data_IF_378958814721
#
_entry.id   IF_378958814721
#
_cell.length_a   1.000
_cell.length_b   1.000
_cell.length_c   1.000
_cell.angle_alpha   90.00
_cell.angle_beta   90.00
_cell.angle_gamma   90.00
#
_symmetry.space_group_name_H-M   'P 1'
#
loop_
_entity.id
_entity.type
_entity.pdbx_description
1 polymer ?
#
# COMPACT_ATOMS: atom_id res chain seq x y z
N UNK A 1 28.95 40.98 -12.27
CA UNK A 1 27.15 40.15 -12.53
C UNK A 1 27.04 39.53 -11.54
N UNK A 2 25.66 39.68 -10.90
CA UNK A 2 25.32 39.89 -9.39
C UNK A 2 24.84 38.50 -9.04
N UNK A 3 25.72 37.58 -8.55
CA UNK A 3 24.89 36.49 -7.29
C UNK A 3 24.03 37.71 -6.67
N UNK A 4 22.68 37.85 -6.71
CA UNK A 4 22.16 38.22 -6.19
C UNK A 4 21.66 37.06 -5.42
N UNK A 5 22.00 36.63 -3.75
CA UNK A 5 21.75 35.68 -2.83
C UNK A 5 20.16 35.70 -2.87
N UNK A 6 19.32 34.46 -3.35
CA UNK A 6 17.70 34.80 -3.36
C UNK A 6 17.38 34.57 -1.64
N UNK A 7 16.75 36.18 -1.65
CA UNK A 7 15.98 36.53 -0.23
C UNK A 7 14.86 35.27 0.22
N UNK A 8 15.85 34.55 1.48
CA UNK A 8 14.93 32.75 1.79
C UNK A 8 14.25 33.57 3.30
N UNK A 9 12.91 33.42 3.21
CA UNK A 9 12.16 34.32 4.88
C UNK A 9 12.94 33.97 5.80
N UNK A 10 12.68 34.12 6.46
CA UNK A 10 13.54 33.98 8.04
C UNK A 10 12.55 32.74 8.31
N UNK A 11 10.84 32.70 8.47
CA UNK A 11 10.46 31.83 8.78
C UNK A 11 10.76 30.58 7.98
N UNK A 12 11.32 30.62 6.45
CA UNK A 12 11.45 29.14 6.50
C UNK A 12 12.88 28.34 6.78
N UNK A 13 13.64 29.35 7.12
CA UNK A 13 15.13 29.44 7.53
C UNK A 13 14.73 28.69 9.06
N UNK A 14 13.79 29.29 10.12
CA UNK A 14 13.31 28.67 11.01
C UNK A 14 13.13 27.32 10.60
N UNK A 15 12.06 26.94 9.53
CA UNK A 15 11.38 25.62 9.33
C UNK A 15 12.27 24.68 8.41
N UNK A 16 12.98 25.05 7.80
CA UNK A 16 14.27 24.01 7.50
C UNK A 16 14.84 23.74 8.62
N UNK A 17 15.67 24.34 9.44
CA UNK A 17 15.79 23.95 10.64
C UNK A 17 15.56 23.06 11.48
N UNK A 18 14.11 22.98 12.11
CA UNK A 18 13.20 22.23 12.03
C UNK A 18 12.93 20.95 11.40
N UNK A 19 13.44 20.86 10.07
CA UNK A 19 13.04 19.39 9.32
C UNK A 19 14.33 18.97 9.63
N UNK A 20 15.62 19.62 9.98
CA UNK A 20 16.92 18.45 9.93
C UNK A 20 16.62 17.94 11.75
N UNK A 21 16.04 18.59 12.32
CA UNK A 21 15.70 17.54 13.56
C UNK A 21 14.42 16.90 13.63
N UNK A 22 13.61 17.37 13.09
CA UNK A 22 12.25 16.16 12.92
C UNK A 22 11.92 16.00 11.07
N UNK A 23 12.33 15.33 10.19
CA UNK A 23 12.24 14.97 8.82
C UNK A 23 10.40 15.58 8.57
N UNK A 24 9.50 14.83 9.51
CA UNK A 24 8.33 14.77 9.80
C UNK A 24 7.37 15.77 10.62
N UNK A 25 7.91 17.18 10.90
CA UNK A 25 7.36 17.80 11.14
C UNK A 25 6.46 18.80 10.40
N UNK A 26 5.17 18.07 10.74
CA UNK A 26 3.99 19.28 9.88
C UNK A 26 3.52 20.55 9.83
N UNK A 27 4.03 21.11 11.30
CA UNK A 27 3.89 22.73 11.08
C UNK A 27 5.09 22.62 10.39
N UNK A 28 6.42 23.10 10.39
CA UNK A 28 7.50 23.05 9.05
C UNK A 28 7.16 22.89 7.82
N UNK A 29 6.90 21.51 7.41
CA UNK A 29 6.12 21.47 6.03
C UNK A 29 4.22 22.14 5.49
N UNK A 30 4.08 22.88 6.77
CA UNK A 30 2.60 23.65 6.61
C UNK A 30 3.24 25.21 6.06
N UNK A 31 4.32 25.51 6.46
CA UNK A 31 5.32 26.93 6.46
C UNK A 31 5.45 26.94 5.17
N UNK A 32 6.48 25.86 4.71
CA UNK A 32 6.79 25.69 3.25
C UNK A 32 5.68 25.56 2.34
N UNK A 33 4.76 25.16 2.66
CA UNK A 33 3.34 24.92 1.51
C UNK A 33 2.86 26.06 1.25
N UNK A 34 2.56 26.80 2.44
CA UNK A 34 2.16 28.28 2.49
C UNK A 34 2.78 29.07 1.01
N UNK A 35 4.47 29.14 2.02
CA UNK A 35 5.22 29.82 1.29
C UNK A 35 5.15 29.71 -0.49
N UNK A 36 5.39 28.18 -0.89
CA UNK A 36 5.02 27.64 -1.76
C UNK A 36 4.22 28.18 -2.69
N UNK A 37 2.62 28.24 -2.08
CA UNK A 37 1.44 28.91 -2.81
C UNK A 37 1.79 30.33 -3.08
N UNK A 38 2.54 30.90 -2.90
CA UNK A 38 2.98 32.83 -3.04
C UNK A 38 3.95 32.34 -4.28
N UNK A 39 4.79 31.76 -4.70
CA UNK A 39 5.54 31.33 -4.87
C UNK A 39 5.50 31.27 -6.82
N UNK A 40 5.98 31.76 -7.83
CA UNK A 40 5.83 31.27 -9.09
C UNK A 40 6.21 29.41 -9.38
N UNK A 41 5.45 28.66 -10.43
CA UNK A 41 5.71 27.03 -10.53
C UNK A 41 6.78 27.02 -10.37
N UNK A 42 8.17 27.57 -11.13
CA UNK A 42 9.00 27.04 -11.21
C UNK A 42 9.96 26.90 -9.63
N UNK A 43 9.58 27.84 -8.96
CA UNK A 43 9.96 28.17 -7.85
C UNK A 43 9.61 26.58 -6.20
N UNK A 44 8.38 26.77 -6.58
CA UNK A 44 7.50 25.75 -5.87
C UNK A 44 7.60 24.95 -5.67
N UNK A 45 7.65 23.88 -7.29
CA UNK A 45 7.89 22.80 -7.79
C UNK A 45 9.50 22.20 -7.33
N UNK A 46 10.22 22.78 -6.71
CA UNK A 46 11.40 22.12 -5.96
C UNK A 46 10.80 21.49 -4.49
N UNK A 47 10.06 22.67 -3.63
CA UNK A 47 9.28 22.50 -2.54
C UNK A 47 8.15 21.53 -2.42
N UNK A 48 7.43 21.16 -3.57
CA UNK A 48 5.97 20.30 -4.14
C UNK A 48 7.08 18.91 -4.20
N UNK A 49 8.18 18.74 -4.97
CA UNK A 49 9.07 17.60 -5.04
C UNK A 49 9.73 16.84 -3.66
N UNK A 50 9.96 17.89 -2.91
CA UNK A 50 10.38 17.40 -1.66
C UNK A 50 9.37 16.80 -0.83
N UNK A 51 8.42 17.68 -0.88
CA UNK A 51 6.96 17.27 -0.17
C UNK A 51 6.86 15.85 -0.58
N UNK A 52 6.19 15.67 -1.65
CA UNK A 52 5.95 14.24 -2.49
C UNK A 52 6.79 12.86 -2.33
N UNK A 53 7.85 13.27 -2.44
CA UNK A 53 9.27 12.49 -2.04
C UNK A 53 9.07 11.93 -0.54
N UNK A 54 8.78 13.06 0.54
CA UNK A 54 8.88 12.98 1.82
C UNK A 54 7.26 12.35 2.39
N UNK A 55 6.45 12.39 1.71
CA UNK A 55 5.20 11.96 2.13
C UNK A 55 4.12 11.51 1.03
N UNK A 56 4.84 10.44 0.31
CA UNK A 56 4.20 9.84 -1.25
C UNK A 56 2.76 9.08 -1.14
N UNK A 57 2.56 8.87 0.01
CA UNK A 57 0.99 8.26 0.44
C UNK A 57 -0.08 9.64 0.57
N UNK A 58 0.16 10.34 0.62
CA UNK A 58 -0.54 11.36 0.88
C UNK A 58 -1.24 12.78 -0.58
N UNK A 59 -2.65 11.85 -0.75
CA UNK A 59 -3.20 12.34 -1.76
C UNK A 59 -3.50 13.83 -1.55
N UNK A 60 -3.75 14.38 -0.69
CA UNK A 60 -3.92 15.56 -0.50
C UNK A 60 -2.64 16.74 -1.21
N UNK A 61 -1.53 16.52 -0.80
CA UNK A 61 -0.43 17.12 -1.04
C UNK A 61 0.16 16.60 -2.51
N UNK A 62 -0.48 15.22 -3.20
CA UNK A 62 -0.24 14.87 -4.30
C UNK A 62 -0.79 16.20 -4.98
N UNK A 63 -2.70 16.18 -4.77
CA UNK A 63 -3.11 17.12 -5.25
C UNK A 63 -2.90 18.67 -5.25
N UNK A 64 -2.19 18.89 -3.89
CA UNK A 64 -1.79 20.41 -4.29
C UNK A 64 -0.87 20.62 -5.09
N UNK A 65 0.35 20.16 -5.48
CA UNK A 65 1.14 20.22 -6.93
C UNK A 65 0.26 20.14 -7.69
N UNK A 66 -0.36 18.91 -8.22
CA UNK A 66 -0.89 18.75 -9.50
C UNK A 66 -1.86 20.45 -9.49
N UNK A 67 -2.67 20.39 -8.39
CA UNK A 67 -4.07 21.82 -9.37
C UNK A 67 -2.71 23.31 -9.39
N UNK A 68 -1.14 23.00 -8.65
CA UNK A 68 -0.56 24.19 -8.62
C UNK A 68 -0.07 24.07 -10.16
N UNK A 69 0.49 22.93 -10.99
CA UNK A 69 0.46 22.88 -12.36
C UNK A 69 -0.25 23.46 -13.34
N UNK A 70 -1.72 22.85 -12.75
CA UNK A 70 -2.96 23.20 -13.74
C UNK A 70 -3.14 24.52 -13.50
N UNK A 71 -3.05 25.22 -12.52
CA UNK A 71 -2.84 26.40 -12.15
C UNK A 71 -2.10 27.16 -13.87
N UNK A 72 -0.95 26.56 -13.36
CA UNK A 72 0.32 27.11 -14.89
C UNK A 72 -0.27 26.40 -15.95
N UNK A 73 -0.95 26.00 -16.21
CA UNK A 73 -1.44 25.59 -17.25
C UNK A 73 -0.31 24.50 -17.90
N UNK A 74 0.71 23.92 -17.26
CA UNK A 74 1.40 23.09 -17.91
C UNK A 74 1.29 21.20 -17.73
N UNK A 75 0.20 21.41 -18.48
CA UNK A 75 -0.75 19.99 -18.85
C UNK A 75 0.55 18.59 -18.99
N UNK A 76 1.36 18.60 -19.97
CA UNK A 76 2.20 17.56 -19.65
C UNK A 76 3.08 16.84 -18.55
N UNK A 77 3.36 17.98 -17.76
CA UNK A 77 3.91 17.51 -16.80
C UNK A 77 2.84 17.02 -15.50
N UNK A 78 1.16 17.65 -15.23
CA UNK A 78 0.29 17.00 -14.48
C UNK A 78 0.00 15.64 -15.26
N UNK A 79 0.62 15.60 -16.25
CA UNK A 79 0.31 13.92 -16.79
C UNK A 79 1.15 13.18 -16.48
N UNK A 80 2.15 13.50 -16.02
CA UNK A 80 3.69 12.82 -15.89
C UNK A 80 3.52 12.21 -13.93
N UNK A 81 2.41 13.55 -13.55
CA UNK A 81 2.15 13.45 -12.15
C UNK A 81 1.34 12.29 -11.93
N UNK A 82 0.63 12.32 -12.51
CA UNK A 82 -0.67 11.23 -12.26
C UNK A 82 -0.11 9.78 -13.02
N UNK A 83 1.03 9.49 -13.96
CA UNK A 83 1.02 8.60 -14.06
C UNK A 83 2.60 8.02 -12.71
N UNK A 84 2.85 9.29 -11.81
CA UNK A 84 3.58 8.96 -10.56
C UNK A 84 2.93 8.35 -9.60
N UNK A 85 1.64 9.08 -9.48
CA UNK A 85 0.99 8.41 -8.09
C UNK A 85 -0.49 8.10 -8.30
N UNK A 86 -0.88 8.04 -9.11
CA UNK A 86 -2.52 7.58 -9.42
C UNK A 86 -2.67 6.21 -8.49
N UNK A 87 -2.03 5.20 -9.54
CA UNK A 87 -2.19 3.71 -8.54
C UNK A 87 -1.42 3.34 -7.83
N UNK A 88 -0.46 4.47 -7.13
CA UNK A 88 -0.21 4.27 -5.29
C UNK A 88 -0.83 4.78 -4.18
N UNK A 89 -1.80 5.92 -4.97
CA UNK A 89 -2.43 6.73 -3.84
C UNK A 89 -4.21 6.38 -4.25
N UNK A 90 -4.98 5.58 -3.12
CA UNK A 90 -6.41 5.51 -3.80
C UNK A 90 -6.74 6.44 -3.21
N UNK A 91 -6.82 8.28 -2.90
CA UNK A 91 -7.33 9.45 -2.41
C UNK A 91 -8.27 9.86 -3.17
N UNK A 92 -9.65 9.88 -2.58
CA UNK A 92 -10.51 9.91 -3.31
C UNK A 92 -10.99 11.49 -4.50
N UNK A 93 -10.08 12.82 -3.66
CA UNK A 93 -10.13 13.71 -3.95
C UNK A 93 -8.96 14.09 -5.31
N UNK A 94 -7.88 13.02 -5.09
CA UNK A 94 -6.85 13.01 -6.20
C UNK A 94 -7.38 12.25 -7.65
N UNK A 95 -8.79 11.40 -7.38
CA UNK A 95 -8.88 10.58 -8.68
C UNK A 95 -10.36 11.25 -8.97
N UNK A 96 -10.82 12.32 -8.03
CA UNK A 96 -11.69 13.56 -8.56
C UNK A 96 -11.01 14.15 -9.68
N UNK A 97 -10.03 15.11 -9.04
CA UNK A 97 -8.86 16.13 -9.42
C UNK A 97 -8.26 15.28 -10.91
N UNK A 98 -8.24 13.52 -10.79
CA UNK A 98 -7.65 13.21 -12.57
C UNK A 98 -9.40 12.89 -13.56
N UNK A 99 -10.12 12.78 -12.61
CA UNK A 99 -11.25 13.18 -13.91
C UNK A 99 -11.50 14.27 -14.39
N UNK A 100 -11.27 15.05 -13.30
CA UNK A 100 -11.55 16.95 -13.50
C UNK A 100 -10.83 17.22 -14.85
N UNK A 101 -8.96 16.59 -14.66
CA UNK A 101 -8.14 16.87 -15.82
C UNK A 101 -8.56 16.35 -16.94
N UNK A 102 -9.21 15.36 -17.12
CA UNK A 102 -9.25 14.41 -18.37
C UNK A 102 -10.64 15.08 -18.75
N UNK A 103 -11.62 15.77 -18.25
CA UNK A 103 -12.41 16.33 -18.93
C UNK A 103 -12.39 17.93 -19.53
N UNK A 104 -11.45 18.41 -19.07
CA UNK A 104 -11.04 19.59 -19.37
C UNK A 104 -9.87 19.48 -20.39
N UNK A 105 -8.95 18.88 -19.95
CA UNK A 105 -7.87 18.52 -21.06
C UNK A 105 -8.32 17.65 -22.16
N UNK A 106 -9.25 16.97 -22.86
CA UNK A 106 -9.62 16.17 -23.49
C UNK A 106 -10.82 16.50 -24.09
N UNK A 107 -11.69 17.37 -23.73
CA UNK A 107 -12.91 17.11 -24.26
C UNK A 107 -13.46 17.70 -25.27
N UNK A 108 -12.17 18.45 -25.93
CA UNK A 108 -12.28 19.17 -27.21
C UNK A 108 -11.67 17.38 -28.34
N UNK A 109 -11.26 16.76 -27.82
CA UNK A 109 -11.14 15.29 -29.36
C UNK A 109 -12.42 14.97 -29.77
N UNK A 110 -11.82 14.57 -30.72
CA UNK A 110 -12.82 13.65 -31.68
C UNK A 110 -13.19 12.45 -30.58
N UNK A 111 -12.45 11.81 -29.59
CA UNK A 111 -12.24 10.64 -29.29
C UNK A 111 -12.62 10.59 -28.01
N UNK A 112 -13.16 12.08 -27.05
CA UNK A 112 -13.43 12.63 -25.85
C UNK A 112 -14.55 11.38 -25.21
N UNK A 113 -15.46 11.45 -26.21
CA UNK A 113 -16.06 10.20 -25.25
C UNK A 113 -15.96 9.01 -25.14
N UNK A 114 -15.24 8.28 -25.91
CA UNK A 114 -14.34 6.98 -24.93
C UNK A 114 -13.61 7.37 -24.31
N UNK A 115 -12.47 7.91 -24.58
CA UNK A 115 -11.79 7.96 -23.08
C UNK A 115 -12.31 8.75 -22.20
N UNK A 116 -13.15 9.28 -22.07
CA UNK A 116 -13.70 9.87 -20.49
C UNK A 116 -14.48 8.90 -19.81
N UNK A 117 -15.33 7.70 -21.09
CA UNK A 117 -15.91 6.60 -20.36
C UNK A 117 -14.91 5.38 -19.59
N UNK A 118 -13.59 5.42 -20.48
CA UNK A 118 -12.56 4.86 -19.80
C UNK A 118 -12.34 4.92 -18.67
N UNK A 119 -11.91 6.51 -18.37
CA UNK A 119 -11.16 7.24 -17.36
C UNK A 119 -12.67 7.19 -15.81
N UNK A 120 -13.57 6.82 -16.51
CA UNK A 120 -14.74 6.94 -15.47
C UNK A 120 -14.64 5.30 -15.05
N UNK A 121 -14.87 4.52 -16.19
CA UNK A 121 -14.72 3.07 -15.83
C UNK A 121 -13.48 2.82 -14.68
N UNK A 122 -12.47 2.99 -15.04
CA UNK A 122 -10.89 3.35 -14.68
C UNK A 122 -11.24 3.37 -13.01
N UNK A 123 -11.40 4.81 -12.73
CA UNK A 123 -11.80 5.31 -11.60
C UNK A 123 -12.32 4.23 -10.39
N UNK A 124 -13.79 3.73 -11.23
CA UNK A 124 -14.67 3.10 -10.44
C UNK A 124 -14.22 1.74 -10.20
N UNK A 125 -13.68 1.42 -10.96
CA UNK A 125 -12.91 -0.40 -10.91
C UNK A 125 -11.71 -0.16 -9.47
N UNK A 126 -11.21 1.23 -9.20
CA UNK A 126 -10.00 1.89 -8.58
C UNK A 126 -10.26 2.47 -7.37
N UNK A 127 -11.56 3.25 -7.48
CA UNK A 127 -12.04 4.09 -6.36
C UNK A 127 -13.36 3.89 -5.76
N UNK A 128 -14.10 3.48 -6.78
CA UNK A 128 -15.49 3.37 -6.53
C UNK A 128 -15.90 2.88 -5.27
N UNK A 129 -15.16 2.37 -4.80
CA UNK A 129 -15.72 1.61 -3.08
C UNK A 129 -15.68 2.26 -1.94
N UNK A 130 -15.13 3.40 -2.31
CA UNK A 130 -14.56 4.71 -1.09
C UNK A 130 -16.39 4.90 -1.08
N UNK A 131 -16.02 5.59 0.47
CA UNK A 131 -17.72 5.83 0.78
C UNK A 131 -18.08 7.34 0.46
N UNK A 132 -16.98 8.20 -0.29
CA UNK A 132 -17.92 9.56 -0.61
C UNK A 132 -17.69 9.21 -2.05
N UNK A 133 -17.08 8.42 -2.84
CA UNK A 133 -17.09 8.19 -4.22
C UNK A 133 -18.56 8.33 -5.26
N UNK A 134 -19.64 8.63 -4.35
CA UNK A 134 -21.77 8.91 -4.99
C UNK A 134 -20.92 9.54 -6.32
N UNK A 135 -20.10 10.84 -6.22
CA UNK A 135 -20.56 12.16 -7.34
C UNK A 135 -19.67 11.25 -8.32
N UNK A 136 -18.83 10.45 -8.37
CA UNK A 136 -18.41 9.48 -9.63
C UNK A 136 -19.28 9.01 -10.36
N UNK A 137 -20.19 8.27 -9.56
CA UNK A 137 -20.87 7.12 -9.97
C UNK A 137 -22.25 8.30 -10.33
N UNK A 138 -22.30 9.31 -10.55
CA UNK A 138 -23.43 10.43 -10.80
C UNK A 138 -22.84 10.92 -12.15
N UNK A 139 -21.32 11.28 -11.78
CA UNK A 139 -20.94 12.24 -13.23
C UNK A 139 -20.66 11.17 -14.09
N UNK A 140 -20.75 10.11 -14.08
CA UNK A 140 -20.43 8.93 -15.18
C UNK A 140 -21.83 9.10 -15.86
N UNK A 141 -22.75 9.00 -14.65
CA UNK A 141 -24.28 8.40 -15.44
C UNK A 141 -24.81 9.43 -16.11
N UNK A 142 -24.70 10.91 -15.92
CA UNK A 142 -24.57 12.22 -16.19
C UNK A 142 -23.98 12.59 -17.48
N UNK A 143 -22.57 11.88 -17.09
CA UNK A 143 -22.05 11.79 -18.93
C UNK A 143 -22.40 10.55 -19.74
N UNK A 144 -22.53 9.79 -19.14
CA UNK A 144 -23.36 8.50 -20.62
C UNK A 144 -24.81 9.10 -20.99
N UNK A 145 -25.80 9.89 -20.24
CA UNK A 145 -26.92 10.05 -20.36
C UNK A 145 -26.70 11.07 -21.62
N UNK A 146 -25.96 11.64 -21.40
CA UNK A 146 -25.48 13.28 -22.89
C UNK A 146 -24.61 12.76 -23.72
N UNK A 147 -24.39 11.67 -23.88
CA UNK A 147 -24.24 10.99 -25.12
C UNK A 147 -25.09 11.46 -26.11
N UNK A 148 -24.79 11.98 -27.26
CA UNK A 148 -25.86 11.81 -28.46
C UNK A 148 -25.61 10.67 -29.24
N UNK A 149 -27.04 10.33 -29.34
CA UNK A 149 -27.46 8.94 -29.89
C UNK A 149 -28.42 8.96 -30.67
N UNK A 150 -28.28 9.32 -31.84
CA UNK A 150 -29.15 9.00 -33.19
C UNK A 150 -30.00 7.55 -33.61
N UNK A 151 -31.04 7.67 -33.67
CA UNK A 151 -31.78 5.63 -33.85
C UNK A 151 -32.21 4.94 -32.63
N UNK A 152 -32.78 4.06 -33.01
CA UNK A 152 -33.20 3.37 -32.06
C UNK A 152 -32.56 2.49 -31.37
N UNK A 153 -31.21 1.99 -31.77
CA UNK A 153 -30.16 0.84 -31.81
C UNK A 153 -29.47 1.66 -31.02
N UNK A 154 -28.98 2.94 -31.61
CA UNK A 154 -27.80 3.63 -30.75
C UNK A 154 -28.59 4.32 -29.15
N UNK A 155 -30.06 4.81 -29.18
CA UNK A 155 -30.72 4.71 -28.06
C UNK A 155 -30.57 3.98 -27.13
N UNK A 156 -30.67 2.69 -27.53
CA UNK A 156 -30.72 1.19 -26.75
C UNK A 156 -29.38 1.12 -25.96
N UNK A 157 -28.34 1.26 -26.69
CA UNK A 157 -26.95 1.15 -26.39
C UNK A 157 -27.03 2.14 -25.44
N UNK A 158 -27.17 3.28 -25.39
CA UNK A 158 -27.34 4.41 -24.25
C UNK A 158 -27.64 3.54 -23.10
N UNK A 159 -28.89 3.29 -22.80
CA UNK A 159 -29.66 2.64 -22.29
C UNK A 159 -29.01 1.79 -21.56
N UNK A 160 -28.49 0.77 -22.21
CA UNK A 160 -27.93 -0.55 -21.81
C UNK A 160 -26.22 -0.10 -20.70
N UNK A 161 -25.60 1.20 -21.31
CA UNK A 161 -24.94 1.97 -20.64
C UNK A 161 -24.96 2.09 -19.11
N UNK A 162 -25.93 3.20 -19.44
CA UNK A 162 -26.76 3.95 -18.32
C UNK A 162 -26.88 2.81 -16.98
N UNK A 163 -27.63 1.88 -17.39
CA UNK A 163 -28.20 0.86 -16.47
C UNK A 163 -27.51 -0.11 -15.83
N UNK A 164 -26.16 -0.61 -16.66
CA UNK A 164 -25.25 -1.03 -16.25
C UNK A 164 -24.63 -0.34 -15.05
N UNK A 165 -24.07 0.97 -14.95
CA UNK A 165 -23.54 1.97 -13.83
C UNK A 165 -24.36 2.13 -12.81
N UNK A 166 -25.73 2.47 -12.70
CA UNK A 166 -26.56 2.11 -12.07
C UNK A 166 -26.54 0.82 -11.18
N UNK A 167 -26.86 -0.07 -11.99
CA UNK A 167 -27.07 -2.06 -11.17
C UNK A 167 -25.66 -1.82 -10.82
N UNK A 168 -24.39 -1.35 -11.09
CA UNK A 168 -23.24 -1.30 -10.13
C UNK A 168 -23.36 -0.93 -9.15
N UNK A 169 -23.48 0.53 -9.33
CA UNK A 169 -23.39 1.14 -7.97
C UNK A 169 -24.86 1.39 -7.02
N UNK A 170 -26.22 0.71 -7.30
CA UNK A 170 -27.03 0.08 -6.26
C UNK A 170 -26.47 -0.68 -5.04
N UNK A 171 -25.49 -1.31 -5.71
CA UNK A 171 -25.08 -2.54 -4.34
C UNK A 171 -23.71 -2.07 -3.91
N UNK A 172 -23.01 -0.84 -4.24
CA UNK A 172 -22.19 -0.44 -3.38
C UNK A 172 -22.43 0.18 -2.64
N UNK A 173 -21.86 -0.10 -1.16
CA UNK A 173 -22.12 0.67 -0.30
C UNK A 173 -21.47 2.11 0.15
N UNK A 174 -21.64 2.98 0.13
CA UNK A 174 -21.47 4.79 -0.52
C UNK A 174 -22.69 5.61 0.68
N UNK A 175 -22.39 6.65 0.89
CA UNK A 175 -22.80 7.84 1.24
C UNK A 175 -23.71 8.71 -0.07
N UNK A 176 -25.05 8.81 0.34
CA UNK A 176 -26.23 9.23 -0.88
C UNK A 176 -26.69 7.47 -1.71
N UNK A 177 -26.27 6.40 -1.57
CA UNK A 177 -27.06 5.11 -2.12
C UNK A 177 -28.55 5.33 -2.09
N UNK A 178 -29.17 5.73 -1.78
CA UNK A 178 -30.75 5.94 -1.26
C UNK A 178 -30.91 7.21 -2.62
N UNK A 179 -30.14 7.87 -2.61
CA UNK A 179 -30.53 8.65 -3.98
C UNK A 179 -30.09 8.33 -5.42
N UNK A 180 -29.21 7.53 -5.21
CA UNK A 180 -28.65 6.88 -6.87
C UNK A 180 -30.18 5.68 -6.65
N UNK A 181 -30.47 4.98 -5.99
CA UNK A 181 -31.67 4.22 -6.17
C UNK A 181 -32.79 4.81 -6.50
N UNK A 182 -32.91 6.43 -5.92
CA UNK A 182 -34.39 7.12 -5.97
C UNK A 182 -34.04 7.04 -7.81
N UNK A 183 -33.04 7.70 -8.32
CA UNK A 183 -32.57 8.17 -9.85
C UNK A 183 -32.67 6.99 -10.56
N UNK A 184 -32.31 6.04 -10.23
CA UNK A 184 -32.32 4.69 -10.98
C UNK A 184 -34.08 3.86 -11.21
N UNK A 185 -34.81 4.31 -9.97
CA UNK A 185 -36.10 4.09 -10.15
C UNK A 185 -36.65 4.82 -11.32
N UNK A 186 -36.66 6.28 -11.25
CA UNK A 186 -37.19 7.23 -12.08
C UNK A 186 -36.42 7.24 -13.28
N UNK A 187 -35.49 6.68 -13.69
CA UNK A 187 -34.84 6.22 -15.10
C UNK A 187 -35.18 4.83 -15.50
N UNK A 188 -36.01 4.21 -15.27
CA UNK A 188 -36.31 2.84 -15.62
C UNK A 188 -38.33 3.30 -15.83
N UNK A 189 -38.37 4.12 -14.84
CA UNK A 189 -39.86 4.40 -14.87
C UNK A 189 -39.83 5.88 -16.57
N UNK A 190 -39.07 6.39 -16.85
CA UNK A 190 -38.88 7.06 -17.59
C UNK A 190 -38.83 6.47 -18.79
N UNK A 191 -37.91 5.48 -18.91
CA UNK A 191 -37.77 4.40 -20.55
C UNK A 191 -39.39 3.38 -20.25
N UNK A 192 -39.74 2.71 -19.98
CA UNK A 192 -40.81 2.15 -19.49
C UNK A 192 -41.71 1.52 -18.62
N UNK A 193 -42.95 2.35 -18.09
CA UNK A 193 -43.11 2.70 -17.05
C UNK A 193 -43.55 0.44 -16.55
N UNK A 194 -44.12 -0.11 -17.78
CA UNK A 194 -44.46 -1.54 -17.41
C UNK A 194 -43.40 -2.25 -17.39
N UNK A 195 -42.06 -2.50 -17.57
CA UNK A 195 -40.91 -2.47 -17.50
C UNK A 195 -40.43 -2.60 -16.05
N UNK A 196 -40.25 -1.18 -15.64
CA UNK A 196 -39.41 -0.67 -14.66
C UNK A 196 -40.01 -1.48 -13.18
N UNK A 197 -41.36 -1.13 -12.85
CA UNK A 197 -41.69 -2.57 -11.87
C UNK A 197 -41.00 -3.65 -11.63
N UNK A 198 -40.92 -4.36 -12.39
CA UNK A 198 -39.58 -5.91 -12.49
C UNK A 198 -38.31 -5.66 -12.65
N UNK A 199 -38.06 -4.78 -13.49
CA UNK A 199 -36.05 -4.69 -13.39
C UNK A 199 -35.85 -3.65 -11.83
N UNK A 200 -36.77 -3.22 -11.13
CA UNK A 200 -36.92 -2.55 -9.83
C UNK A 200 -36.48 -3.73 -9.37
N UNK A 201 -37.87 -4.25 -9.10
CA UNK A 201 -37.97 -5.46 -7.41
C UNK A 201 -37.07 -6.51 -7.80
N UNK A 202 -35.96 -7.14 -9.54
CA UNK A 202 -35.48 -7.90 -9.58
C UNK A 202 -33.90 -7.75 -8.62
N UNK A 203 -33.76 -6.34 -8.66
CA UNK A 203 -32.37 -6.17 -7.44
C UNK A 203 -32.71 -5.51 -6.43
N UNK A 204 -34.73 -5.22 -5.63
CA UNK A 204 -35.09 -4.30 -4.67
C UNK A 204 -33.96 -5.00 -3.51
N UNK A 205 -33.70 -6.51 -3.17
CA UNK A 205 -33.12 -7.25 -2.56
C UNK A 205 -31.92 -7.18 -1.66
N UNK A 206 -30.97 -6.87 -3.40
CA UNK A 206 -29.82 -6.63 -3.02
C UNK A 206 -29.00 -5.40 -2.73
N UNK A 207 -29.77 -4.58 -2.92
CA UNK A 207 -29.87 -3.18 -3.09
C UNK A 207 -30.07 -2.32 -1.81
N UNK A 208 -30.68 -3.24 -0.92
CA UNK A 208 -31.68 -3.31 0.37
C UNK A 208 -30.41 -3.71 1.46
N UNK A 209 -29.83 -4.57 0.90
CA UNK A 209 -28.73 -5.57 1.69
C UNK A 209 -27.45 -4.49 1.68
N UNK A 210 -27.12 -3.79 0.36
CA UNK A 210 -26.22 -3.05 0.46
C UNK A 210 -26.77 -1.28 0.90
N UNK A 211 -27.62 -0.51 0.98
CA UNK A 211 -28.21 -0.07 1.84
C UNK A 211 -27.96 -0.33 3.42
N UNK A 212 -28.26 -1.53 4.37
CA UNK A 212 -27.80 -1.59 5.78
C UNK A 212 -26.46 -1.40 5.82
N UNK A 213 -25.43 -2.17 5.26
CA UNK A 213 -24.19 -2.31 4.84
C UNK A 213 -23.43 -0.86 4.73
N UNK A 214 -24.35 0.14 4.11
CA UNK A 214 -23.54 1.27 4.08
C UNK A 214 -23.57 2.79 5.24
N UNK A 215 -25.04 1.89 5.99
CA UNK A 215 -25.09 2.87 7.17
C UNK A 215 -23.86 2.02 8.21
N UNK A 216 -23.56 0.84 8.35
CA UNK A 216 -22.67 0.07 8.60
C UNK A 216 -21.25 1.02 8.52
N UNK A 217 -20.98 1.38 7.41
CA UNK A 217 -20.08 1.58 6.90
C UNK A 217 -19.56 3.27 7.31
N UNK A 218 -20.73 4.02 7.30
CA UNK A 218 -20.75 5.37 7.89
C UNK A 218 -20.28 5.24 9.13
N UNK A 219 -20.53 4.47 9.88
CA UNK A 219 -20.39 4.43 11.22
C UNK A 219 -18.75 4.09 11.45
N UNK A 220 -18.45 2.91 11.00
CA UNK A 220 -17.10 2.78 10.85
C UNK A 220 -16.16 3.51 10.63
N UNK A 221 -16.33 4.30 9.30
CA UNK A 221 -15.76 5.47 8.60
C UNK A 221 -15.41 7.33 9.47
N UNK A 222 -16.71 7.13 10.22
CA UNK A 222 -16.64 8.23 11.27
C UNK A 222 -15.62 7.99 12.37
N UNK A 223 -14.82 9.35 12.53
CA UNK A 223 -13.53 9.69 13.30
C UNK A 223 -12.19 9.07 12.95
N UNK A 224 -12.23 8.33 11.67
CA UNK A 224 -11.21 8.28 10.99
C UNK A 224 -10.40 9.28 10.10
N UNK A 225 -9.49 9.67 10.61
CA UNK A 225 -8.39 10.76 9.95
C UNK A 225 -8.16 9.82 8.47
N UNK A 226 -8.43 10.46 7.33
CA UNK A 226 -8.31 9.59 5.94
C UNK A 226 -7.17 10.75 5.19
N UNK A 227 -6.90 12.00 5.74
CA UNK A 227 -6.06 13.03 5.30
C UNK A 227 -4.72 13.53 5.83
N UNK A 228 -4.62 12.68 7.53
CA UNK A 228 -3.44 12.74 8.20
C UNK A 228 -2.00 12.45 7.01
N UNK A 229 -1.04 12.72 6.89
CA UNK A 229 -0.32 12.35 6.48
C UNK A 229 0.84 11.52 6.87
N UNK A 230 1.42 10.63 6.00
CA UNK A 230 1.99 9.08 6.75
C UNK A 230 3.57 9.56 7.81
N UNK A 231 3.45 9.56 9.04
CA UNK A 231 4.56 9.30 9.94
C UNK A 231 4.61 8.45 10.51
N UNK A 232 6.48 8.03 10.80
CA UNK A 232 6.49 6.71 12.20
C UNK A 232 5.92 7.05 13.09
N UNK A 233 5.63 5.36 13.93
CA UNK A 233 5.28 5.64 15.12
C UNK A 233 5.91 6.63 16.26
N UNK A 234 5.39 7.87 16.71
CA UNK A 234 5.44 8.00 17.25
C UNK A 234 5.15 8.58 18.96
N UNK A 235 3.95 7.23 18.77
CA UNK A 235 3.67 6.77 20.34
C UNK A 235 2.83 7.46 20.84
N UNK A 236 2.22 8.65 20.28
CA UNK A 236 1.05 9.58 20.73
C UNK A 236 -0.35 9.16 21.14
N UNK A 237 -1.22 9.37 22.35
CA UNK A 237 -2.42 8.75 22.42
C UNK A 237 -2.88 9.10 21.11
N UNK A 238 -3.24 10.20 20.42
CA UNK A 238 -4.26 10.08 19.53
C UNK A 238 -3.39 9.90 18.32
N UNK A 239 -2.55 9.18 17.69
CA UNK A 239 -1.98 7.79 16.89
C UNK A 239 -2.16 6.66 17.50
N UNK A 240 -2.11 6.58 18.65
CA UNK A 240 -2.88 5.41 19.32
C UNK A 240 -4.24 4.84 19.09
N UNK A 241 -5.11 5.92 18.93
CA UNK A 241 -6.52 6.37 18.80
C UNK A 241 -6.81 5.75 17.13
N UNK A 242 -6.02 6.51 16.33
CA UNK A 242 -6.21 6.66 15.19
C UNK A 242 -6.24 5.30 14.43
N UNK A 243 -5.16 3.77 15.13
CA UNK A 243 -4.63 2.50 15.07
C UNK A 243 -5.83 1.95 15.63
N UNK A 244 -6.11 1.97 16.33
CA UNK A 244 -7.32 1.22 17.07
C UNK A 244 -8.54 1.39 16.53
N UNK A 245 -9.07 2.76 15.68
CA UNK A 245 -10.28 2.70 14.99
C UNK A 245 -10.26 2.26 12.92
N UNK A 246 -8.70 2.16 13.04
CA UNK A 246 -8.57 1.53 11.25
C UNK A 246 -8.65 0.23 11.78
N UNK A 247 -7.90 -0.74 12.49
CA UNK A 247 -8.07 -1.91 12.99
C UNK A 247 -9.53 -2.42 13.16
N UNK A 248 -10.21 -1.42 13.81
CA UNK A 248 -11.69 -2.05 13.66
C UNK A 248 -12.44 -1.95 12.38
N UNK A 249 -11.90 -0.85 11.64
CA UNK A 249 -12.65 -0.58 10.17
C UNK A 249 -12.45 -2.27 9.40
N UNK A 250 -11.36 -2.42 9.38
CA UNK A 250 -10.55 -3.60 8.58
C UNK A 250 -11.17 -4.78 9.21
N UNK A 251 -11.59 -4.85 10.48
CA UNK A 251 -11.71 -6.00 11.36
C UNK A 251 -13.61 -6.49 10.51
N UNK A 252 -14.26 -4.93 10.69
CA UNK A 252 -15.54 -5.10 10.73
C UNK A 252 -15.67 -5.59 8.50
N UNK A 253 -14.76 -5.16 8.18
CA UNK A 253 -14.71 -5.22 6.76
C UNK A 253 -14.57 -6.82 6.50
N UNK A 254 -13.50 -7.37 6.85
CA UNK A 254 -13.50 -9.03 7.09
C UNK A 254 -14.48 -9.79 8.37
N UNK A 255 -15.28 -9.17 8.90
CA UNK A 255 -16.59 -9.53 9.30
C UNK A 255 -17.79 -10.11 8.33
N UNK A 256 -17.48 -9.47 7.08
CA UNK A 256 -18.54 -9.92 6.14
C UNK A 256 -19.61 -8.94 5.89
N UNK A 257 -19.94 -8.07 6.06
CA UNK A 257 -20.83 -7.22 6.23
C UNK A 257 -22.15 -7.26 5.22
N UNK A 258 -21.38 -7.55 3.78
CA UNK A 258 -22.23 -8.29 2.83
C UNK A 258 -23.05 -9.83 2.89
N UNK A 259 -22.47 -9.86 3.89
CA UNK A 259 -22.41 -11.59 4.11
C UNK A 259 -22.94 -12.42 2.50
N UNK A 260 -22.11 -11.82 1.71
CA UNK A 260 -21.87 -12.73 0.90
C UNK A 260 -20.96 -14.08 0.69
N UNK A 261 -20.90 -14.65 -0.17
CA UNK A 261 -20.41 -16.10 -0.20
C UNK A 261 -19.29 -15.83 -1.40
N UNK A 262 -18.99 -14.63 -2.01
CA UNK A 262 -17.94 -14.57 -2.76
C UNK A 262 -16.52 -13.65 -2.24
N UNK A 263 -15.71 -15.15 -1.86
CA UNK A 263 -14.64 -14.52 -1.37
C UNK A 263 -13.65 -13.62 -2.11
N UNK A 264 -13.74 -13.40 -3.49
CA UNK A 264 -12.98 -12.23 -4.11
C UNK A 264 -13.70 -10.90 -4.08
N UNK A 265 -14.86 -11.07 -4.07
CA UNK A 265 -15.29 -9.79 -3.41
C UNK A 265 -14.86 -9.14 -1.76
N UNK A 266 -15.28 -10.63 -1.04
CA UNK A 266 -14.27 -9.83 0.51
C UNK A 266 -13.37 -9.07 0.60
N UNK A 267 -12.55 -10.04 -0.29
CA UNK A 267 -10.86 -9.74 -0.55
C UNK A 267 -10.95 -8.41 -0.81
N UNK A 268 -11.38 -8.41 -2.04
CA UNK A 268 -11.13 -6.96 -2.70
C UNK A 268 -11.35 -5.82 -1.65
N UNK A 269 -13.09 -5.92 -0.53
CA UNK A 269 -13.24 -4.84 0.03
C UNK A 269 -12.45 -4.83 1.49
N UNK A 270 -11.94 -6.20 1.55
CA UNK A 270 -11.13 -5.85 2.91
C UNK A 270 -9.40 -5.06 2.22
N UNK A 271 -9.12 -5.62 0.98
CA UNK A 271 -7.66 -5.12 0.70
C UNK A 271 -7.78 -3.63 0.53
N UNK A 272 -9.06 -3.07 0.08
CA UNK A 272 -9.18 -1.85 -0.35
C UNK A 272 -9.32 -0.92 1.62
N UNK A 273 -9.91 -1.45 2.31
CA UNK A 273 -9.82 -1.23 3.21
C UNK A 273 -8.09 -0.78 4.18
N UNK A 274 -7.57 -2.11 3.70
CA UNK A 274 -6.24 -2.10 3.86
C UNK A 274 -5.27 -1.05 3.06
N UNK A 275 -5.70 -0.57 1.53
CA UNK A 275 -4.97 0.47 0.88
C UNK A 275 -5.47 1.62 1.86
N UNK A 276 -6.52 1.99 1.95
CA UNK A 276 -7.24 3.43 2.89
C UNK A 276 -6.12 3.49 3.79
N UNK A 277 -6.01 2.81 4.97
CA UNK A 277 -5.46 2.47 5.91
C UNK A 277 -4.07 2.79 5.87
N UNK A 278 -2.92 2.36 4.63
CA UNK A 278 -2.05 2.43 4.40
C UNK A 278 -1.06 4.01 3.52
N UNK A 279 -2.66 4.69 3.76
CA UNK A 279 -2.37 5.85 3.24
C UNK A 279 -1.55 7.09 4.09
N UNK A 280 -2.32 6.70 5.14
CA UNK A 280 -2.38 7.18 6.56
C UNK A 280 -1.56 6.79 8.01
N UNK A 281 -1.53 5.25 7.50
CA UNK A 281 -0.24 4.62 8.84
C UNK A 281 0.42 3.52 8.13
N UNK A 282 1.03 3.91 6.63
CA UNK A 282 2.13 3.28 6.35
C UNK A 282 3.36 3.41 6.44
N UNK A 283 3.87 3.83 7.69
CA UNK A 283 4.66 3.51 8.34
C UNK A 283 4.88 2.77 9.60
N UNK A 284 3.70 1.95 9.53
CA UNK A 284 3.37 1.09 10.84
C UNK A 284 3.60 -0.80 9.62
N UNK A 285 4.57 -1.32 10.12
CA UNK A 285 5.04 -2.38 9.30
C UNK A 285 4.09 -3.64 10.30
N UNK A 286 3.68 -3.41 10.81
CA UNK A 286 2.58 -4.85 11.62
C UNK A 286 1.34 -4.35 10.61
N UNK A 287 1.03 -3.07 9.91
CA UNK A 287 -0.37 -3.26 8.98
C UNK A 287 0.16 -3.93 7.88
N UNK A 288 1.07 -3.71 7.40
CA UNK A 288 1.30 -3.74 5.96
C UNK A 288 1.40 -5.72 6.05
N UNK A 289 2.09 -6.06 7.20
CA UNK A 289 1.95 -7.90 7.23
C UNK A 289 0.99 -8.29 7.68
N UNK A 290 -0.07 -7.29 8.27
CA UNK A 290 -1.49 -8.12 7.90
C UNK A 290 -2.07 -8.07 6.75
N UNK A 291 -2.02 -7.36 6.22
CA UNK A 291 -2.41 -7.16 4.74
C UNK A 291 -1.90 -8.09 3.73
N UNK A 292 -1.01 -8.45 3.90
CA UNK A 292 -0.33 -9.60 3.08
C UNK A 292 -0.36 -11.08 3.88
N UNK A 293 -0.55 -11.31 5.00
CA UNK A 293 -1.03 -12.69 5.58
C UNK A 293 -2.62 -12.83 5.16
N UNK A 294 -3.34 -11.79 5.26
CA UNK A 294 -4.85 -11.85 4.75
C UNK A 294 -4.77 -12.27 3.28
N UNK A 295 -4.16 -11.59 2.26
CA UNK A 295 -4.09 -12.01 0.97
C UNK A 295 -3.34 -13.62 0.67
N UNK A 296 -2.35 -13.86 1.63
CA UNK A 296 -1.99 -15.15 1.94
C UNK A 296 -2.90 -16.77 2.09
N UNK A 297 -3.72 -15.91 3.17
CA UNK A 297 -4.98 -16.85 4.01
C UNK A 297 -5.55 -16.93 3.17
N UNK A 298 -6.56 -15.54 2.06
CA UNK A 298 -7.53 -15.73 1.11
C UNK A 298 -7.42 -16.49 -0.38
N UNK A 299 -5.89 -16.59 -0.37
CA UNK A 299 -5.71 -17.47 -1.40
C UNK A 299 -5.44 -18.56 -1.23
N UNK A 300 -5.07 -19.19 -0.57
CA UNK A 300 -5.12 -20.46 -0.01
C UNK A 300 -7.01 -20.91 0.14
N UNK A 301 -7.56 -19.87 0.95
CA UNK A 301 -9.21 -21.10 0.93
C UNK A 301 -9.59 -20.54 -0.59
N UNK A 302 -9.05 -20.09 -1.98
CA UNK A 302 -10.00 -20.14 -2.75
C UNK A 302 -9.10 -21.52 -3.51
N UNK A 303 -8.23 -21.22 -3.34
CA UNK A 303 -7.50 -22.77 -3.86
C UNK A 303 -8.48 -24.03 -3.49
N UNK A 304 -8.66 -24.09 -1.80
CA UNK A 304 -9.46 -25.19 -1.52
C UNK A 304 -10.78 -25.18 -2.21
N UNK A 305 -11.05 -23.84 -2.52
CA UNK A 305 -12.72 -23.70 -3.27
C UNK A 305 -12.49 -24.08 -4.81
N UNK A 306 -11.37 -24.78 -5.51
CA UNK A 306 -11.58 -24.90 -7.08
C UNK A 306 -11.01 -23.64 -7.88
N UNK A 307 -10.67 -22.58 -7.07
CA UNK A 307 -11.01 -21.16 -7.82
C UNK A 307 -9.44 -20.81 -7.83
N UNK A 308 -8.55 -21.93 -8.99
CA UNK A 308 -6.92 -21.70 -8.76
C UNK A 308 -6.26 -20.00 -9.58
N UNK A 309 -7.21 -19.81 -10.26
CA UNK A 309 -6.94 -18.57 -11.23
C UNK A 309 -6.83 -17.15 -9.74
N UNK A 310 -7.89 -16.87 -9.60
CA UNK A 310 -7.93 -15.97 -8.29
C UNK A 310 -6.99 -16.68 -7.32
N UNK A 311 -6.97 -17.66 -6.92
CA UNK A 311 -5.71 -18.18 -5.62
C UNK A 311 -4.52 -17.81 -6.11
N UNK A 312 -4.16 -17.95 -7.77
CA UNK A 312 -2.76 -17.30 -7.71
C UNK A 312 -2.96 -15.57 -7.86
N UNK A 313 -3.59 -15.25 -8.29
CA UNK A 313 -3.58 -13.61 -8.64
C UNK A 313 -3.37 -13.24 -7.37
N UNK A 314 -4.34 -13.73 -5.81
CA UNK A 314 -4.20 -12.97 -4.65
C UNK A 314 -2.36 -13.31 -3.99
N UNK A 315 -2.04 -14.66 -4.31
CA UNK A 315 -0.78 -14.88 -3.74
C UNK A 315 0.35 -14.28 -4.47
N UNK A 316 0.20 -14.00 -6.05
CA UNK A 316 0.86 -12.84 -6.35
C UNK A 316 0.94 -11.16 -6.09
N UNK A 317 -0.38 -10.68 -5.74
CA UNK A 317 -0.46 -9.48 -4.80
C UNK A 317 -0.12 -9.52 -3.82
N UNK A 318 -0.02 -10.32 -2.77
CA UNK A 318 0.55 -10.74 -1.32
C UNK A 318 1.86 -10.05 -1.65
N UNK A 319 2.92 -10.72 -2.04
CA UNK A 319 4.01 -10.75 -2.24
C UNK A 319 4.51 -8.97 -3.12
N UNK A 320 3.32 -8.57 -4.20
CA UNK A 320 3.21 -7.45 -4.00
C UNK A 320 3.26 -6.27 -3.17
N UNK A 321 2.26 -6.19 -2.05
CA UNK A 321 2.50 -5.95 -0.82
C UNK A 321 3.29 -5.59 -0.03
N UNK A 322 4.26 -6.94 0.31
CA UNK A 322 5.44 -6.80 0.37
C UNK A 322 6.41 -6.06 -0.30
N UNK A 323 6.40 -6.30 -1.77
CA UNK A 323 7.73 -5.39 -2.17
C UNK A 323 7.47 -3.77 -2.21
N UNK A 324 5.96 -3.57 -1.99
CA UNK A 324 5.81 -1.87 -2.00
C UNK A 324 5.83 -1.26 -0.99
N UNK A 325 5.88 -2.54 0.03
CA UNK A 325 6.29 -1.69 1.58
C UNK A 325 7.73 -1.40 1.27
N UNK A 326 8.61 -2.41 1.13
CA UNK A 326 9.92 -2.00 1.31
C UNK A 326 10.72 -1.09 0.06
N UNK A 327 10.23 -0.64 -0.71
CA UNK A 327 10.08 -0.19 -1.76
C UNK A 327 9.85 1.41 -1.85
N UNK A 328 8.60 1.62 -0.98
CA UNK A 328 8.11 3.24 -0.83
C UNK A 328 8.56 3.60 0.78
N UNK A 329 7.95 2.94 1.73
CA UNK A 329 8.03 3.64 2.82
C UNK A 329 9.30 2.68 4.03
N UNK A 330 9.31 1.61 3.83
CA UNK A 330 9.77 1.06 4.99
C UNK A 330 10.84 0.09 4.90
N UNK A 331 12.03 1.12 3.62
CA UNK A 331 13.03 0.54 3.20
C UNK A 331 13.94 -0.26 3.40
N UNK A 332 14.26 0.58 4.79
CA UNK A 332 15.04 -0.67 5.70
C UNK A 332 14.51 -0.87 6.64
N UNK A 333 12.91 -1.26 6.86
CA UNK A 333 12.96 -2.59 7.63
C UNK A 333 13.32 -3.53 8.19
N UNK A 334 13.80 -4.35 8.55
CA UNK A 334 14.17 -6.37 8.41
C UNK A 334 13.37 -6.96 8.42
N UNK A 335 12.12 -6.05 9.51
CA UNK A 335 11.18 -6.97 9.71
C UNK A 335 10.30 -7.40 8.46
N UNK A 336 9.96 -6.78 7.53
CA UNK A 336 9.05 -6.46 5.98
C UNK A 336 9.28 -7.59 5.18
N UNK A 337 11.38 -7.07 5.05
CA UNK A 337 12.43 -8.02 4.07
C UNK A 337 12.24 -9.58 4.75
N UNK A 338 12.50 -10.01 6.04
CA UNK A 338 12.30 -11.26 6.40
C UNK A 338 10.72 -11.99 6.42
N UNK A 339 9.94 -11.16 6.40
CA UNK A 339 8.45 -12.01 6.48
C UNK A 339 8.16 -12.13 4.39
N UNK A 340 9.13 -10.79 3.84
CA UNK A 340 8.84 -11.47 2.11
C UNK A 340 9.46 -12.05 1.55
N UNK A 341 10.79 -12.68 2.28
CA UNK A 341 11.55 -13.61 2.05
C UNK A 341 11.06 -15.14 2.47
N UNK A 342 10.37 -15.04 3.67
CA UNK A 342 10.01 -16.43 4.30
C UNK A 342 8.48 -16.91 3.16
N UNK A 343 7.71 -15.74 3.00
CA UNK A 343 6.79 -15.59 2.01
C UNK A 343 7.22 -16.41 0.99
N UNK A 344 8.18 -15.62 -0.33
CA UNK A 344 8.61 -16.37 -1.07
C UNK A 344 9.04 -17.97 -0.98
N UNK A 345 9.22 -18.20 0.21
CA UNK A 345 10.03 -19.06 0.12
C UNK A 345 9.03 -20.37 0.73
N UNK A 346 8.17 -20.31 1.10
CA UNK A 346 6.90 -20.42 1.53
C UNK A 346 6.11 -21.28 -0.16
N UNK A 347 6.59 -20.05 -1.23
CA UNK A 347 6.25 -20.74 -2.51
C UNK A 347 7.11 -21.53 -3.48
N UNK A 348 8.16 -21.79 -2.90
CA UNK A 348 9.16 -22.12 -3.30
C UNK A 348 9.89 -21.65 -4.95
N UNK A 349 9.82 -20.50 -3.92
CA UNK A 349 10.80 -19.47 -5.04
C UNK A 349 12.59 -18.92 -5.29
N UNK A 350 12.98 -19.40 -4.41
CA UNK A 350 13.92 -19.54 -3.91
C UNK A 350 15.39 -18.44 -4.66
N UNK A 351 15.07 -18.14 -5.68
CA UNK A 351 15.94 -17.16 -6.24
C UNK A 351 15.38 -15.58 -6.10
N UNK A 352 14.05 -15.75 -5.80
CA UNK A 352 13.60 -14.36 -5.80
C UNK A 352 13.97 -14.51 -3.93
N UNK A 353 13.68 -15.42 -2.91
CA UNK A 353 14.56 -14.81 -1.65
C UNK A 353 15.88 -14.63 -1.91
N UNK A 354 17.12 -15.36 -2.62
CA UNK A 354 18.04 -14.37 -2.39
C UNK A 354 18.43 -12.72 -2.88
N UNK A 355 17.77 -12.61 -4.16
CA UNK A 355 17.35 -11.53 -4.30
C UNK A 355 17.29 -10.08 -3.57
N UNK A 356 16.02 -11.01 -2.41
CA UNK A 356 15.52 -9.75 -1.48
C UNK A 356 16.29 -9.96 -0.15
N UNK A 357 17.45 -10.88 0.11
CA UNK A 357 18.15 -10.50 0.98
C UNK A 357 19.58 -9.59 0.88
N UNK A 358 19.66 -9.96 -0.28
CA UNK A 358 20.86 -8.94 -1.40
C UNK A 358 20.38 -7.76 -1.55
N UNK A 359 18.90 -7.49 -1.78
CA UNK A 359 18.35 -6.21 -1.77
C UNK A 359 18.74 -5.39 -0.60
N UNK A 360 18.09 -6.49 0.77
CA UNK A 360 18.35 -5.69 1.85
C UNK A 360 20.32 -5.56 2.40
N UNK A 361 20.67 -5.93 2.30
CA UNK A 361 22.10 -6.26 2.27
C UNK A 361 22.79 -4.72 1.73
N UNK A 362 22.38 -4.87 0.43
CA UNK A 362 22.86 -3.80 -0.56
C UNK A 362 22.60 -2.34 0.27
N UNK A 363 21.71 -2.25 0.98
CA UNK A 363 21.75 -1.03 2.31
C UNK A 363 23.24 -0.63 2.69
N UNK A 364 23.54 0.58 2.67
CA UNK A 364 24.96 1.10 3.33
C UNK A 364 24.81 1.06 5.41
N UNK A 365 23.58 1.52 4.91
CA UNK A 365 23.61 2.24 6.71
C UNK A 365 22.38 1.11 7.52
N UNK A 366 22.92 0.04 7.34
CA UNK A 366 22.04 -1.13 8.22
C UNK A 366 22.50 -1.85 9.42
N UNK A 367 22.25 -2.61 10.04
CA UNK A 367 23.05 -3.48 10.67
C UNK A 367 22.89 -4.88 10.07
N UNK A 368 24.01 -5.51 9.17
CA UNK A 368 23.09 -6.83 8.47
C UNK A 368 23.78 -7.52 9.03
N UNK A 369 24.04 -7.60 10.34
CA UNK A 369 24.32 -8.94 11.14
C UNK A 369 22.98 -9.97 11.49
N UNK A 370 22.01 -9.31 11.96
CA UNK A 370 20.56 -10.37 11.83
C UNK A 370 20.54 -10.43 10.46
N UNK A 371 20.65 -9.61 9.63
CA UNK A 371 20.15 -10.08 8.05
C UNK A 371 20.70 -11.17 7.55
N UNK A 372 22.21 -11.40 7.96
CA UNK A 372 23.30 -12.93 7.58
C UNK A 372 22.98 -13.99 8.46
N UNK A 373 21.85 -13.78 9.76
CA UNK A 373 22.10 -14.79 10.33
C UNK A 373 20.12 -15.57 9.99
N UNK A 374 19.48 -14.62 9.51
CA UNK A 374 18.13 -14.91 9.12
C UNK A 374 18.34 -15.72 7.20
N UNK A 375 19.32 -14.82 6.67
CA UNK A 375 19.72 -15.46 4.96
C UNK A 375 20.92 -16.80 5.50
N UNK A 376 21.49 -17.04 6.08
CA UNK A 376 22.13 -18.23 6.59
C UNK A 376 21.15 -19.28 6.66
N UNK A 377 20.22 -19.07 7.72
CA UNK A 377 19.35 -19.75 7.92
C UNK A 377 18.34 -20.65 6.68
N UNK A 378 17.79 -19.62 6.06
CA UNK A 378 17.12 -19.89 5.18
C UNK A 378 17.71 -20.86 4.04
N UNK A 379 19.32 -19.86 3.46
CA UNK A 379 20.27 -21.08 2.99
C UNK A 379 20.54 -22.43 3.67
N UNK A 380 20.84 -22.59 4.28
CA UNK A 380 20.93 -23.94 5.15
C UNK A 380 19.44 -24.92 4.80
N UNK A 381 18.56 -24.17 5.15
CA UNK A 381 17.13 -24.85 5.25
C UNK A 381 16.98 -25.12 3.86
N UNK A 382 16.89 -24.39 3.03
CA UNK A 382 15.75 -24.83 1.64
C UNK A 382 17.19 -25.49 0.87
N UNK A 383 18.28 -24.97 0.99
CA UNK A 383 19.35 -25.60 0.09
C UNK A 383 20.97 -26.43 0.57
N UNK A 384 20.25 -26.64 1.84
CA UNK A 384 22.02 -27.16 2.69
C UNK A 384 22.87 -26.49 3.08
N UNK A 385 24.06 -27.50 3.43
CA UNK A 385 24.91 -27.32 4.12
C UNK A 385 25.86 -25.75 3.39
N UNK A 386 26.18 -26.23 2.19
CA UNK A 386 27.26 -26.08 1.53
C UNK A 386 27.26 -24.06 0.83
N UNK A 387 25.39 -23.90 1.05
CA UNK A 387 24.66 -22.51 0.23
C UNK A 387 25.03 -21.99 2.04
N UNK A 388 24.65 -22.74 3.21
CA UNK A 388 24.55 -21.83 4.42
C UNK A 388 25.91 -21.23 4.68
N UNK A 389 27.34 -22.37 4.08
CA UNK A 389 28.70 -21.90 4.32
C UNK A 389 28.73 -20.73 3.66
N UNK A 390 28.51 -20.64 1.55
CA UNK A 390 28.41 -19.54 1.60
C UNK A 390 27.96 -18.46 1.50
N UNK A 391 26.71 -18.43 2.12
CA UNK A 391 26.38 -16.78 3.01
C UNK A 391 27.09 -16.71 4.40
N UNK A 392 27.95 -17.70 5.12
CA UNK A 392 28.63 -17.66 6.47
C UNK A 392 29.80 -16.76 5.73
N UNK A 393 30.11 -16.80 4.77
CA UNK A 393 31.61 -16.66 3.92
C UNK A 393 31.51 -15.17 3.73
N UNK A 394 30.11 -14.87 2.89
CA UNK A 394 29.66 -13.37 3.04
C UNK A 394 29.74 -12.55 4.04
N UNK A 395 29.16 -13.25 5.30
CA UNK A 395 29.34 -12.08 6.29
C UNK A 395 30.74 -12.19 6.87
N UNK A 396 31.15 -13.03 6.78
CA UNK A 396 32.51 -12.37 7.35
C UNK A 396 33.22 -11.68 6.74
N UNK A 397 33.32 -11.19 5.28
CA UNK A 397 33.63 -10.69 4.66
C UNK A 397 33.11 -9.02 4.54
N UNK A 398 31.66 -8.98 4.99
CA UNK A 398 31.01 -7.87 5.08
C UNK A 398 31.55 -7.03 6.81
N UNK A 399 32.31 -6.02 6.66
CA UNK A 399 32.99 -5.33 7.72
C UNK A 399 32.39 -4.85 8.66
N UNK A 400 30.64 -4.47 8.44
CA UNK A 400 29.93 -3.81 9.11
C UNK A 400 29.16 -5.17 10.70
N UNK A 401 29.72 -6.15 10.22
CA UNK A 401 28.97 -8.15 10.64
C UNK A 401 29.38 -7.72 12.19
N UNK A 402 28.63 -8.13 12.97
CA UNK A 402 29.07 -8.27 14.32
C UNK A 402 28.99 -9.76 14.82
N UNK A 403 29.23 -10.02 15.97
CA UNK A 403 29.75 -11.17 16.71
C UNK A 403 29.05 -12.25 16.47
N UNK A 404 27.11 -11.71 16.31
CA UNK A 404 26.27 -13.10 16.53
C UNK A 404 26.19 -13.81 15.51
N UNK A 405 26.63 -13.49 14.23
CA UNK A 405 26.51 -14.14 13.02
C UNK A 405 27.28 -15.51 13.18
N UNK A 406 29.23 -15.48 14.24
CA UNK A 406 29.68 -16.25 13.99
C UNK A 406 29.15 -17.41 15.31
N UNK A 407 28.26 -16.78 16.38
CA UNK A 407 27.83 -17.89 17.65
C UNK A 407 26.50 -18.52 16.73
N UNK A 408 25.68 -17.85 16.13
CA UNK A 408 24.86 -18.69 14.89
C UNK A 408 25.49 -20.32 14.52
N UNK A 409 26.12 -19.29 13.37
CA UNK A 409 26.85 -20.16 12.38
C UNK A 409 27.52 -21.58 13.02
N UNK A 410 28.13 -21.35 14.54
CA UNK A 410 28.32 -22.45 15.15
C UNK A 410 27.87 -23.25 15.55
N UNK A 411 26.70 -22.53 16.53
CA UNK A 411 25.30 -23.77 16.73
C UNK A 411 24.71 -24.06 15.50
N UNK A 412 24.56 -23.53 14.34
CA UNK A 412 23.69 -24.26 13.29
C UNK A 412 24.48 -26.01 12.92
N UNK A 413 26.13 -25.14 13.08
CA UNK A 413 26.97 -26.48 12.72
C UNK A 413 26.54 -27.65 13.78
N UNK A 414 26.45 -27.28 15.03
CA UNK A 414 26.52 -28.26 15.99
C UNK A 414 25.26 -29.00 15.97
N UNK A 415 23.98 -28.28 15.53
CA UNK A 415 22.51 -28.69 15.94
C UNK A 415 22.06 -29.62 15.00
N UNK A 416 22.31 -28.75 13.75
CA UNK A 416 22.36 -29.37 12.42
C UNK A 416 22.76 -30.52 11.85
N UNK A 417 24.40 -30.12 11.69
CA UNK A 417 25.35 -31.09 10.99
C UNK A 417 26.16 -32.17 12.42
N UNK A 418 25.88 -31.66 13.60
CA UNK A 418 26.35 -32.59 14.78
C UNK A 418 27.85 -32.63 14.56
N UNK A 419 28.81 -31.87 13.98
CA UNK A 419 29.43 -31.34 13.46
C UNK A 419 30.11 -30.38 14.80
N UNK A 420 31.02 -30.99 15.90
CA UNK A 420 30.92 -30.45 16.90
C UNK A 420 32.43 -29.47 16.75
N UNK A 421 33.21 -30.33 16.05
CA UNK A 421 34.79 -30.25 15.21
C UNK A 421 34.70 -28.75 14.53
N UNK A 422 33.68 -28.66 13.35
CA UNK A 422 33.45 -27.54 13.13
C UNK A 422 33.24 -26.24 14.11
N UNK A 423 31.84 -26.77 14.31
CA UNK A 423 31.38 -25.80 15.64
C UNK A 423 32.45 -24.85 16.56
N UNK A 424 33.21 -25.77 16.80
CA UNK A 424 34.18 -25.26 17.76
C UNK A 424 35.17 -24.80 16.88
N UNK A 425 35.54 -24.97 15.90
CA UNK A 425 36.06 -23.91 14.99
C UNK A 425 35.78 -22.58 14.72
N UNK A 426 35.05 -22.45 14.39
CA UNK A 426 33.74 -21.23 14.00
C UNK A 426 33.90 -20.54 15.06
N UNK A 427 33.52 -21.05 16.21
CA UNK A 427 33.28 -20.23 18.11
C UNK A 427 35.18 -19.59 17.82
N UNK A 428 36.20 -20.53 17.99
CA UNK A 428 37.60 -20.36 17.91
C UNK A 428 38.26 -19.02 16.86
N UNK A 429 37.34 -18.97 15.85
CA UNK A 429 37.66 -18.03 15.09
C UNK A 429 37.40 -16.88 15.33
N UNK A 430 35.81 -16.91 15.39
CA UNK A 430 34.88 -16.01 15.81
C UNK A 430 35.54 -15.28 17.47
N UNK A 431 36.06 -15.83 18.36
CA UNK A 431 36.82 -15.57 19.53
C UNK A 431 38.34 -15.00 19.00
N UNK A 432 38.80 -14.74 18.19
CA UNK A 432 40.19 -14.09 17.45
C UNK A 432 39.78 -12.60 17.15
N UNK A 433 38.17 -12.90 16.94
CA UNK A 433 37.90 -11.02 15.94
C UNK A 433 37.10 -10.61 17.41
N UNK A 434 36.68 -10.95 18.23
CA UNK A 434 35.34 -10.58 19.24
C UNK A 434 35.54 -10.94 21.08
N UNK A 435 36.78 -11.50 20.76
CA UNK A 435 36.98 -12.06 22.73
C UNK A 435 37.27 -10.83 23.67
N UNK A 436 37.06 -9.39 23.09
CA UNK A 436 36.73 -8.00 23.53
C UNK A 436 35.50 -8.48 24.07
N UNK A 437 34.32 -9.19 23.17
CA UNK A 437 32.70 -8.66 23.76
C UNK A 437 32.32 -9.59 24.29
N UNK A 438 31.69 -9.36 25.72
CA UNK A 438 31.75 -10.30 26.62
C UNK A 438 30.28 -11.56 26.52
N UNK A 439 29.21 -10.53 25.25
CA UNK A 439 28.11 -11.31 25.09
C UNK A 439 28.78 -12.91 24.18
N UNK A 440 29.92 -12.49 23.28
CA UNK A 440 30.06 -13.35 22.75
C UNK A 440 30.93 -14.43 23.15
N UNK A 441 31.91 -13.98 24.16
CA UNK A 441 32.15 -14.91 25.20
C UNK A 441 31.03 -15.73 26.35
N UNK A 442 30.48 -15.36 26.87
CA UNK A 442 29.37 -16.04 27.22
C UNK A 442 28.52 -16.91 26.57
N UNK A 443 28.04 -16.53 25.15
CA UNK A 443 27.48 -17.40 24.33
C UNK A 443 28.17 -18.86 23.82
N UNK A 444 30.25 -18.36 23.80
CA UNK A 444 30.65 -19.40 23.43
C UNK A 444 30.81 -20.43 24.62
N UNK A 445 30.60 -19.83 26.11
CA UNK A 445 31.58 -20.60 27.44
C UNK A 445 29.33 -21.66 27.50
N UNK A 446 28.54 -20.93 27.13
CA UNK A 446 27.37 -21.82 27.49
C UNK A 446 27.40 -22.73 26.37
N UNK A 447 27.70 -22.62 25.15
CA UNK A 447 28.16 -24.05 23.96
C UNK A 447 28.98 -25.03 24.88
N UNK A 448 30.39 -24.91 25.30
CA UNK A 448 31.06 -25.34 26.12
C UNK A 448 30.60 -26.09 27.17
N UNK A 449 29.66 -25.54 28.11
CA UNK A 449 29.03 -25.82 29.30
C UNK A 449 28.31 -27.02 28.89
N UNK A 450 27.25 -26.81 27.72
CA UNK A 450 26.64 -28.30 27.47
C UNK A 450 27.65 -29.37 26.79
N UNK A 451 28.16 -29.17 26.36
CA UNK A 451 29.05 -30.02 25.59
C UNK A 451 29.67 -31.21 26.82
N UNK A 452 30.02 -30.55 28.06
CA UNK A 452 30.31 -30.84 29.11
C UNK A 452 29.24 -31.94 30.26
N UNK A 453 28.07 -31.72 29.83
CA UNK A 453 27.07 -32.34 30.73
C UNK A 453 26.62 -33.42 30.01
N UNK A 454 26.88 -33.77 28.94
CA UNK A 454 26.79 -35.31 28.21
C UNK A 454 27.80 -36.54 28.68
N UNK A 455 28.72 -36.35 29.37
CA UNK A 455 29.77 -37.37 29.82
C UNK A 455 29.68 -37.86 30.89
N UNK A 456 28.73 -37.92 31.71
CA UNK A 456 28.54 -38.07 32.93
C UNK A 456 27.27 -39.49 32.93
#
# INVERSE_FOLDING_TARGET
>A
LDCTAEYVPEKVKKAEKKLEENPYDLDAWSILIREAQNQPIDKARKTYERLVAQFPSSGRFWKLYIEAEIKAKNYDKVEKLFQRCLMKVLHIDLWKCYLSYVRETKGKLPSYKEKMAQAYDFALDKIGMEIMSYQIWVDYINFLKGVEAVGSYAENQRITAVRRVYQRGCVNPMINIEQLWRDYNKYEEGINIHLAKKMIEDRSRDYMNARRVAKEYETVMKGLDRNAPSVPPQNTPQEAQQVDMWKKYIQWEKSNPLRTEDQTLITKRVMFAYEQCLLVLGHHPDIWYEAAQYLEQSSKLLAEKGDMNNAKLFSDEAANIYERAISTLLKKNMLLYFAYADYEESRMKYEKVHSIYNRLLAIEDIDPTLVYIQYMKFARRAEGIKSGRTIFKKAREDARTRHHVYVTAALMEYYCSKDKSVAFKIFELGLKKYGDIPEYVLAYIDYLSHLNVGSF
#
